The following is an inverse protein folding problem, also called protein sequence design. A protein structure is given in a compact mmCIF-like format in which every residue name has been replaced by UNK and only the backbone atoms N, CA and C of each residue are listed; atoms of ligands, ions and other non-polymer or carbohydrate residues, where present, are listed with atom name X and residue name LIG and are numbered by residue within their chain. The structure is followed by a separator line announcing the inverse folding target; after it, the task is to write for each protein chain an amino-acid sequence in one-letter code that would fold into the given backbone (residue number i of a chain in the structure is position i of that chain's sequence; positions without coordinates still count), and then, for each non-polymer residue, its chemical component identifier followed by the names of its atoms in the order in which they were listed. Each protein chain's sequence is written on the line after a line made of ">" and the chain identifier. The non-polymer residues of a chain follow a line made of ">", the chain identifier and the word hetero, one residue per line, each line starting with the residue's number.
data_IF_476401506286
#
_entry.id   IF_476401506286
#
_cell.length_a   1.000
_cell.length_b   1.000
_cell.length_c   1.000
_cell.angle_alpha   90.00
_cell.angle_beta   90.00
_cell.angle_gamma   90.00
#
_symmetry.space_group_name_H-M   'P 1'
#
loop_
_entity.id
_entity.type
_entity.pdbx_description
1 polymer ?
#
# COMPACT_ATOMS: atom_id res chain seq x y z
N UNK A 1 -7.34 -12.44 -31.54
CA UNK A 1 -8.53 -11.15 -30.68
C UNK A 1 -8.56 -11.59 -29.47
N UNK A 2 -7.52 -10.77 -28.51
CA UNK A 2 -8.37 -10.74 -27.31
C UNK A 2 -9.47 -10.27 -27.17
N UNK A 3 -11.27 -10.14 -26.88
CA UNK A 3 -12.32 -10.00 -27.10
C UNK A 3 -11.68 -8.85 -25.36
N UNK A 4 -11.80 -7.12 -26.20
CA UNK A 4 -12.24 -6.29 -25.32
C UNK A 4 -12.94 -6.18 -24.20
N UNK A 5 -12.49 -7.27 -23.59
CA UNK A 5 -13.06 -7.57 -22.56
C UNK A 5 -12.90 -6.93 -21.22
N UNK A 6 -13.55 -5.67 -20.77
CA UNK A 6 -13.51 -4.81 -19.73
C UNK A 6 -12.02 -4.97 -19.44
N UNK A 7 -11.48 -4.33 -19.11
CA UNK A 7 -10.14 -4.45 -18.25
C UNK A 7 -9.91 -3.87 -17.03
N UNK A 8 -10.10 -4.70 -15.99
CA UNK A 8 -9.81 -4.23 -14.57
C UNK A 8 -9.63 -3.28 -14.17
N UNK A 9 -9.15 -1.70 -14.36
CA UNK A 9 -8.39 -0.88 -13.42
C UNK A 9 -8.54 -1.17 -12.42
N UNK A 10 -7.00 -1.55 -11.56
CA UNK A 10 -7.34 -1.75 -10.30
C UNK A 10 -7.57 -0.20 -9.86
N UNK A 11 -8.05 0.03 -8.91
CA UNK A 11 -8.12 1.32 -8.10
C UNK A 11 -6.79 1.85 -7.76
N UNK A 12 -6.69 3.10 -7.88
CA UNK A 12 -5.38 4.39 -7.24
C UNK A 12 -5.23 3.91 -6.26
N UNK A 13 -5.94 3.56 -5.12
CA UNK A 13 -6.41 3.86 -3.87
C UNK A 13 -6.44 1.98 -3.22
N UNK A 14 -6.07 1.80 -1.71
CA UNK A 14 -7.40 0.67 -1.35
C UNK A 14 -7.37 0.81 -0.05
N UNK A 15 -7.89 -0.13 1.18
CA UNK A 15 -7.94 0.35 2.21
C UNK A 15 -7.52 -0.74 3.13
N UNK A 16 -6.96 -0.53 3.78
CA UNK A 16 -6.52 -1.57 4.96
C UNK A 16 -6.84 -1.20 6.18
N UNK A 17 -7.56 -2.10 7.35
CA UNK A 17 -7.90 -2.08 8.39
C UNK A 17 -6.65 -2.55 9.31
N UNK A 18 -5.99 -1.76 10.59
CA UNK A 18 -5.32 -1.88 10.86
C UNK A 18 -5.84 -2.15 13.02
N UNK A 19 -6.27 -3.11 13.14
CA UNK A 19 -6.90 -2.77 14.51
C UNK A 19 -8.25 -2.35 14.51
N UNK A 20 -8.95 -0.93 15.33
CA UNK A 20 -9.76 -0.38 14.69
C UNK A 20 -10.25 0.79 13.39
N UNK A 21 -8.34 1.22 13.38
CA UNK A 21 -8.17 2.41 12.59
C UNK A 21 -8.37 1.31 11.05
N UNK A 22 -8.63 2.34 9.91
CA UNK A 22 -8.75 1.94 8.65
C UNK A 22 -8.22 3.40 7.93
N UNK A 23 -6.85 2.42 6.75
CA UNK A 23 -6.54 3.67 6.20
C UNK A 23 -6.28 3.41 4.74
N UNK A 24 -7.04 4.41 4.07
CA UNK A 24 -6.66 4.76 2.59
C UNK A 24 -5.00 4.83 1.90
N UNK A 25 -4.73 3.30 1.28
CA UNK A 25 -3.15 3.52 0.84
C UNK A 25 -3.36 3.50 -0.51
N UNK A 26 -2.09 4.19 -1.07
CA UNK A 26 -2.06 4.12 -2.40
C UNK A 26 -1.83 2.43 -2.88
N UNK A 27 -2.54 1.99 -4.10
CA UNK A 27 -1.77 0.95 -4.40
C UNK A 27 -0.91 0.67 -4.87
N UNK A 28 0.31 0.98 -5.10
CA UNK A 28 1.76 1.15 -5.89
C UNK A 28 2.65 1.57 -5.02
N UNK A 29 3.78 0.65 -4.62
CA UNK A 29 4.71 1.04 -4.01
C UNK A 29 5.90 2.61 -4.96
N UNK A 30 6.22 3.44 -4.10
CA UNK A 30 6.81 4.36 -5.07
C UNK A 30 7.94 3.48 -5.50
N UNK A 31 8.56 3.05 -4.95
CA UNK A 31 10.06 2.70 -5.41
C UNK A 31 10.29 1.99 -6.62
N UNK A 32 9.03 0.78 -7.20
CA UNK A 32 8.76 0.12 -8.55
C UNK A 32 7.96 -0.49 -8.80
N UNK A 33 6.67 0.20 -8.84
CA UNK A 33 4.99 0.06 -8.81
C UNK A 33 4.83 -1.51 -8.24
N UNK A 34 5.41 -1.88 -6.99
CA UNK A 34 4.56 -3.31 -6.11
C UNK A 34 3.72 -2.71 -6.11
N UNK A 35 2.47 -3.52 -6.28
CA UNK A 35 0.89 -4.14 -5.85
C UNK A 35 1.18 -4.39 -4.22
N UNK A 36 0.89 -2.71 -3.43
CA UNK A 36 0.48 -2.97 -2.11
C UNK A 36 -0.60 -3.42 -1.28
N UNK A 37 -1.77 -4.28 -2.21
CA UNK A 37 -2.74 -5.21 -1.67
C UNK A 37 -2.16 -6.30 -1.47
N UNK A 38 -1.02 -6.58 -2.05
CA UNK A 38 -0.56 -8.54 -2.01
C UNK A 38 0.44 -7.95 -0.75
N UNK A 39 0.87 -7.23 0.01
CA UNK A 39 1.83 -6.77 1.40
C UNK A 39 1.49 -7.43 2.25
N UNK A 40 2.16 -7.20 3.46
CA UNK A 40 1.62 -7.44 4.81
C UNK A 40 1.84 -6.78 5.85
N UNK A 41 0.70 -6.18 6.28
CA UNK A 41 0.11 -5.45 7.16
C UNK A 41 0.32 -5.93 8.79
N UNK A 42 1.53 -4.86 9.54
CA UNK A 42 1.72 -5.43 10.83
C UNK A 42 0.74 -4.35 11.40
N UNK A 43 -0.51 -5.00 11.84
CA UNK A 43 -1.95 -4.49 12.85
C UNK A 43 -1.01 -4.18 13.94
N UNK A 44 -0.33 -4.58 15.15
CA UNK A 44 0.38 -3.53 16.46
C UNK A 44 0.75 -2.54 15.55
N UNK A 45 1.88 -2.69 14.68
CA UNK A 45 3.05 -1.47 14.31
C UNK A 45 1.87 -0.59 13.46
N UNK A 46 1.12 -0.76 12.43
CA UNK A 46 0.38 0.14 11.61
C UNK A 46 1.31 0.17 10.54
N UNK A 47 1.88 -0.77 10.16
CA UNK A 47 2.94 -0.66 9.07
C UNK A 47 2.51 -1.54 8.07
N UNK A 48 2.66 -1.34 6.56
CA UNK A 48 2.60 -2.19 5.65
C UNK A 48 3.76 -2.96 5.10
N UNK A 49 4.20 -3.60 4.36
CA UNK A 49 5.25 -3.86 3.47
C UNK A 49 4.77 -4.70 2.56
N UNK A 50 5.40 -3.52 1.26
CA UNK A 50 5.82 -4.37 -0.19
C UNK A 50 6.23 -5.74 0.10
N UNK A 51 5.42 -6.27 -1.00
CA UNK A 51 5.78 -7.79 -1.10
C UNK A 51 6.72 -7.81 -2.27
N UNK A 52 7.56 -7.02 -2.93
CA UNK A 52 8.39 -7.01 -4.04
C UNK A 52 9.95 -6.90 -3.92
N UNK A 53 10.05 -5.81 -3.03
CA UNK A 53 11.51 -5.35 -2.31
C UNK A 53 11.45 -4.85 -0.41
N UNK A 54 10.32 -5.59 -0.04
CA UNK A 54 9.94 -5.42 1.30
C UNK A 54 10.14 -4.38 1.92
N UNK A 55 10.10 -3.08 1.18
CA UNK A 55 9.84 -1.34 2.12
C UNK A 55 8.87 -1.58 3.02
N UNK A 56 9.09 -0.95 3.72
CA UNK A 56 8.33 -0.73 5.02
C UNK A 56 7.35 0.79 5.04
N UNK A 57 6.18 0.81 5.19
CA UNK A 57 5.65 2.35 5.01
C UNK A 57 4.87 2.15 6.32
N UNK A 58 4.87 3.25 6.85
CA UNK A 58 3.60 3.38 8.54
C UNK A 58 2.49 4.18 7.39
N UNK A 59 1.34 3.80 8.37
CA UNK A 59 -0.01 3.64 8.16
C UNK A 59 -0.32 5.06 8.31
N UNK A 60 0.13 4.87 9.39
CA UNK A 60 -0.32 6.47 10.32
C UNK A 60 0.58 7.87 9.57
N UNK A 61 1.68 8.11 8.78
CA UNK A 61 2.47 9.30 8.90
C UNK A 61 2.98 8.70 7.31
N UNK A 62 2.89 8.15 6.38
CA UNK A 62 3.01 7.63 5.04
C UNK A 62 4.56 7.60 5.06
N UNK A 63 5.35 7.79 6.24
CA UNK A 63 7.04 7.40 6.02
C UNK A 63 7.31 6.29 5.72
N UNK A 64 8.45 6.34 4.86
CA UNK A 64 8.81 4.94 4.52
C UNK A 64 10.07 4.67 6.05
N UNK A 65 9.86 3.64 6.52
CA UNK A 65 10.53 2.73 8.00
C UNK A 65 11.57 2.10 7.27
N UNK A 66 11.80 1.51 6.63
CA UNK A 66 12.87 0.47 5.95
C UNK A 66 12.48 0.01 4.42
N UNK A 67 13.67 -0.33 3.86
CA UNK A 67 13.64 -1.20 2.78
C UNK A 67 14.90 -0.24 1.89
N UNK A 68 14.72 -0.43 0.50
CA UNK A 68 15.07 0.26 -0.69
C UNK A 68 14.39 1.59 -0.43
N UNK A 69 15.53 2.79 -1.05
CA UNK A 69 14.90 4.26 -0.47
C UNK A 69 14.06 4.81 -1.34
N UNK A 70 12.91 4.85 -1.71
CA UNK A 70 11.95 5.55 -2.36
C UNK A 70 11.10 6.21 -2.36
N UNK A 71 10.77 7.12 -0.82
CA UNK A 71 10.12 7.90 -0.40
C UNK A 71 8.83 7.51 -0.03
N UNK A 72 7.99 8.32 0.82
CA UNK A 72 7.18 8.07 1.47
C UNK A 72 5.58 7.63 0.67
N UNK A 73 4.52 7.17 1.29
CA UNK A 73 3.36 6.74 0.48
C UNK A 73 2.27 8.16 0.99
N UNK A 74 1.35 8.56 0.62
CA UNK A 74 -0.11 9.52 0.92
C UNK A 74 -0.70 8.80 1.74
N UNK A 75 -0.76 8.46 2.73
CA UNK A 75 -2.22 7.58 3.76
C UNK A 75 -3.00 8.47 4.50
N UNK A 76 -4.49 8.09 4.21
CA UNK A 76 -5.29 8.40 4.94
C UNK A 76 -6.09 7.70 5.88
N UNK A 77 -6.13 8.23 7.10
CA UNK A 77 -6.91 7.60 8.12
C UNK A 77 -8.29 7.98 7.94
N UNK A 78 -8.98 6.64 7.94
CA UNK A 78 -10.69 7.10 7.71
C UNK A 78 -11.58 6.93 9.21
N UNK A 79 -10.89 5.64 9.82
CA UNK A 79 -11.74 5.87 11.01
C UNK A 79 -10.50 5.99 12.27
#
# INVERSE_FOLDING_TARGET
>A
MLDEGDVALRPATFVIQAGQDRYEVPSLCPHREGWLEHGTVNHSRRTITCPLHFSVFSLETGEQLGGPACGGLVCRKLT
#
